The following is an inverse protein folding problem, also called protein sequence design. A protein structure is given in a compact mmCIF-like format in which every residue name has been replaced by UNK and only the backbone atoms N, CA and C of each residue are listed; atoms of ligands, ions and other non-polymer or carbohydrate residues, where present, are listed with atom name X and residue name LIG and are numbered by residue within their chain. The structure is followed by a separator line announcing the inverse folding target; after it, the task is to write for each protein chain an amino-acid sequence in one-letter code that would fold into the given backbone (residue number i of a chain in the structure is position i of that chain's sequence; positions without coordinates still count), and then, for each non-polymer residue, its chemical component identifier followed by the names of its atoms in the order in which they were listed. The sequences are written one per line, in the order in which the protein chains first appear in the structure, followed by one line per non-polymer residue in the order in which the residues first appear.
data_IF_790707198848
#
_entry.id   IF_790707198848
#
_cell.length_a   1.000
_cell.length_b   1.000
_cell.length_c   1.000
_cell.angle_alpha   90.00
_cell.angle_beta   90.00
_cell.angle_gamma   90.00
#
_symmetry.space_group_name_H-M   'P 1'
#
loop_
_entity.id
_entity.type
_entity.pdbx_description
1 polymer ?
#
# COMPACT_ATOMS: atom_id res chain seq x y z
N UNK A 1 -17.27 57.52 -59.41
CA UNK A 1 -16.10 57.51 -58.29
C UNK A 1 -16.50 57.48 -57.01
N UNK A 2 -16.70 56.50 -56.26
CA UNK A 2 -17.63 57.00 -54.92
C UNK A 2 -16.72 56.84 -53.91
N UNK A 3 -16.58 57.90 -53.72
CA UNK A 3 -15.82 58.34 -52.09
C UNK A 3 -16.19 57.64 -50.73
N UNK A 4 -15.61 56.41 -50.49
CA UNK A 4 -15.95 55.73 -49.09
C UNK A 4 -15.39 56.49 -47.40
N UNK A 5 -16.66 57.67 -47.54
CA UNK A 5 -16.16 57.99 -46.05
C UNK A 5 -15.32 56.99 -45.21
N UNK A 6 -14.04 57.24 -44.87
CA UNK A 6 -13.67 56.38 -43.65
C UNK A 6 -14.19 56.55 -42.52
N UNK A 7 -15.17 55.82 -41.83
CA UNK A 7 -15.05 55.61 -40.40
C UNK A 7 -14.87 56.08 -40.15
N UNK A 8 -14.92 57.32 -38.62
CA UNK A 8 -14.46 57.69 -37.06
C UNK A 8 -13.81 56.83 -36.53
N UNK A 9 -12.48 56.48 -36.84
CA UNK A 9 -11.62 55.99 -35.60
C UNK A 9 -11.26 56.89 -34.97
N UNK A 10 -12.06 56.70 -33.98
CA UNK A 10 -12.32 57.46 -32.19
C UNK A 10 -11.12 56.51 -31.48
N UNK A 11 -9.81 57.20 -31.39
CA UNK A 11 -8.53 56.27 -30.59
C UNK A 11 -9.09 56.08 -29.17
N UNK A 12 -8.63 55.12 -29.13
CA UNK A 12 -8.60 54.65 -27.43
C UNK A 12 -8.26 55.90 -26.74
N UNK A 13 -9.23 56.03 -25.37
CA UNK A 13 -8.74 56.83 -24.61
C UNK A 13 -7.89 56.35 -23.44
N UNK A 14 -6.57 57.38 -23.08
CA UNK A 14 -5.92 56.40 -22.03
C UNK A 14 -6.27 55.54 -20.59
N UNK A 15 -7.19 56.36 -20.36
CA UNK A 15 -8.18 56.04 -18.89
C UNK A 15 -8.38 54.27 -19.36
N UNK A 16 -8.97 54.48 -20.88
CA UNK A 16 -10.08 53.11 -20.98
C UNK A 16 -8.14 52.07 -21.55
N UNK A 17 -7.34 52.31 -21.98
CA UNK A 17 -6.16 51.45 -21.73
C UNK A 17 -6.06 51.11 -20.26
N UNK A 18 -6.01 51.78 -19.43
CA UNK A 18 -5.34 51.49 -18.21
C UNK A 18 -6.65 50.14 -17.38
N UNK A 19 -7.96 50.80 -17.79
CA UNK A 19 -9.07 50.07 -17.52
C UNK A 19 -8.93 48.61 -17.97
N UNK A 20 -8.70 48.55 -19.41
CA UNK A 20 -8.32 47.73 -19.65
C UNK A 20 -7.17 46.34 -19.28
N UNK A 21 -6.39 47.06 -19.21
CA UNK A 21 -4.63 46.15 -18.56
C UNK A 21 -5.47 45.69 -16.92
N UNK A 22 -5.59 46.33 -16.52
CA UNK A 22 -6.46 46.26 -14.82
C UNK A 22 -7.34 45.26 -14.55
N UNK A 23 -8.10 45.17 -15.81
CA UNK A 23 -9.15 43.78 -16.36
C UNK A 23 -8.33 42.58 -17.01
N UNK A 24 -7.80 42.54 -17.92
CA UNK A 24 -6.63 41.68 -17.62
C UNK A 24 -5.62 41.11 -17.02
N UNK A 25 -5.13 42.17 -15.79
CA UNK A 25 -4.39 41.54 -15.38
C UNK A 25 -5.46 40.55 -13.91
N UNK A 26 -6.01 40.89 -13.72
CA UNK A 26 -6.98 40.07 -12.77
C UNK A 26 -7.89 39.28 -13.37
N UNK A 27 -8.47 39.08 -14.90
CA UNK A 27 -8.07 37.69 -14.97
C UNK A 27 -6.95 36.78 -15.12
N UNK A 28 -5.85 37.30 -15.75
CA UNK A 28 -4.77 36.71 -15.67
C UNK A 28 -4.56 35.86 -14.45
N UNK A 29 -4.54 36.55 -13.22
CA UNK A 29 -4.58 36.34 -12.16
C UNK A 29 -4.99 35.46 -11.39
N UNK A 30 -6.49 35.43 -11.43
CA UNK A 30 -7.40 34.19 -11.71
C UNK A 30 -7.33 32.98 -12.52
N UNK A 31 -6.80 33.24 -13.51
CA UNK A 31 -6.54 31.92 -14.60
C UNK A 31 -5.38 31.06 -14.25
N UNK A 32 -4.34 32.29 -13.43
CA UNK A 32 -3.22 31.19 -13.08
C UNK A 32 -3.28 30.57 -11.37
N UNK A 33 -4.36 30.84 -11.03
CA UNK A 33 -4.42 30.43 -9.52
C UNK A 33 -5.45 29.52 -9.85
N UNK A 34 -5.99 28.69 -11.33
CA UNK A 34 -6.89 27.70 -11.64
C UNK A 34 -6.52 26.94 -12.30
N UNK A 35 -5.48 27.44 -12.90
CA UNK A 35 -4.37 26.67 -13.72
C UNK A 35 -3.18 25.51 -12.50
N UNK A 36 -2.54 26.76 -11.37
CA UNK A 36 -1.87 25.82 -9.98
C UNK A 36 -2.64 24.84 -9.71
N UNK A 37 -3.97 25.16 -8.92
CA UNK A 37 -4.99 24.34 -8.64
C UNK A 37 -5.05 22.82 -9.28
N UNK A 38 -5.08 22.85 -10.77
CA UNK A 38 -5.43 21.76 -11.62
C UNK A 38 -4.03 21.11 -11.42
N UNK A 39 -3.32 21.65 -11.35
CA UNK A 39 -1.78 20.72 -11.45
C UNK A 39 -1.53 20.44 -10.10
N UNK A 40 -1.61 20.85 -9.22
CA UNK A 40 -1.75 20.46 -8.00
C UNK A 40 -2.52 19.12 -7.81
N UNK A 41 -3.50 18.94 -8.19
CA UNK A 41 -4.61 17.99 -8.01
C UNK A 41 -4.46 17.00 -8.65
N UNK A 42 -3.63 17.42 -10.31
CA UNK A 42 -3.00 16.27 -10.98
C UNK A 42 -2.16 15.46 -10.24
N UNK A 43 -1.20 16.30 -9.83
CA UNK A 43 0.21 15.61 -9.53
C UNK A 43 0.08 14.85 -8.02
N UNK A 44 -1.43 15.28 -7.53
CA UNK A 44 -1.88 14.40 -6.38
C UNK A 44 -2.34 13.14 -7.03
N UNK A 45 -3.65 12.95 -7.85
CA UNK A 45 -3.99 12.09 -8.33
C UNK A 45 -3.04 11.18 -9.00
N UNK A 46 -2.08 11.92 -9.79
CA UNK A 46 -0.53 10.41 -10.27
C UNK A 46 0.02 10.15 -8.74
N UNK A 47 0.49 10.63 -8.42
CA UNK A 47 1.02 10.15 -6.78
C UNK A 47 0.29 8.85 -6.53
N UNK A 48 -1.30 9.19 -5.98
CA UNK A 48 -1.94 8.00 -5.45
C UNK A 48 -2.12 6.95 -6.23
N UNK A 49 -2.39 6.88 -7.69
CA UNK A 49 -2.15 5.58 -8.90
C UNK A 49 -1.06 5.07 -8.54
N UNK A 50 0.08 5.64 -8.77
CA UNK A 50 1.06 5.19 -8.56
C UNK A 50 1.69 3.86 -7.36
N UNK A 51 1.47 4.62 -5.89
CA UNK A 51 1.18 4.22 -4.68
C UNK A 51 0.18 2.91 -4.47
N UNK A 52 -1.49 3.13 -5.20
CA UNK A 52 -1.92 2.30 -5.20
C UNK A 52 -1.68 1.12 -6.17
N UNK A 53 -1.06 1.79 -7.05
CA UNK A 53 -0.60 0.11 -8.18
C UNK A 53 0.66 -0.70 -7.35
N UNK A 54 1.61 0.50 -6.63
CA UNK A 54 2.65 -0.01 -6.07
C UNK A 54 2.16 -1.37 -4.61
N UNK A 55 1.03 -0.53 -3.70
CA UNK A 55 0.92 -1.50 -3.01
C UNK A 55 0.01 -2.62 -3.54
N UNK A 56 -0.67 -2.48 -4.35
CA UNK A 56 -1.91 -4.10 -5.14
C UNK A 56 -0.56 -5.13 -5.63
N UNK A 57 0.49 -4.31 -6.34
CA UNK A 57 1.55 -5.24 -6.12
C UNK A 57 2.63 -5.93 -4.93
N UNK A 58 2.79 -5.02 -4.01
CA UNK A 58 3.09 -5.95 -2.96
C UNK A 58 2.35 -6.74 -2.16
N UNK A 59 0.83 -6.62 -2.23
CA UNK A 59 0.09 -7.35 -1.54
C UNK A 59 -0.09 -8.82 -2.50
N UNK A 60 -0.21 -8.59 -3.57
CA UNK A 60 -0.19 -9.83 -4.25
C UNK A 60 0.76 -10.97 -4.49
N UNK A 61 2.40 -10.02 -4.21
CA UNK A 61 3.26 -10.94 -3.54
C UNK A 61 3.76 -11.27 -2.29
N UNK A 62 3.27 -10.40 -1.34
CA UNK A 62 2.90 -10.76 0.04
C UNK A 62 1.85 -12.43 0.43
N UNK A 63 0.85 -11.84 -0.50
CA UNK A 63 -0.39 -13.14 -0.58
C UNK A 63 -0.10 -14.49 -0.99
N UNK A 64 0.45 -14.22 -1.90
CA UNK A 64 1.18 -15.17 -2.74
C UNK A 64 2.00 -16.15 -1.75
N UNK A 65 3.25 -15.80 -1.57
CA UNK A 65 4.29 -16.13 -0.51
C UNK A 65 3.66 -16.44 1.25
N UNK A 66 2.92 -15.88 1.62
CA UNK A 66 2.66 -15.70 3.11
C UNK A 66 1.69 -17.20 2.65
N UNK A 67 0.74 -17.40 1.57
CA UNK A 67 -0.31 -18.34 1.58
C UNK A 67 0.27 -19.93 1.32
N UNK A 68 1.36 -19.68 1.20
CA UNK A 68 2.77 -21.01 0.87
C UNK A 68 3.24 -21.33 1.81
N UNK A 69 3.11 -20.63 2.71
CA UNK A 69 4.05 -20.99 3.87
C UNK A 69 3.83 -22.22 5.10
N UNK A 70 4.81 -23.00 5.64
CA UNK A 70 3.99 -24.06 6.39
C UNK A 70 4.53 -25.25 5.02
N UNK A 71 4.57 -24.69 3.55
CA UNK A 71 5.02 -25.96 3.10
C UNK A 71 6.01 -26.89 3.09
N UNK A 72 5.82 -28.58 3.73
CA UNK A 72 7.13 -28.93 3.64
C UNK A 72 8.01 -28.72 4.80
N UNK A 73 7.73 -28.55 6.01
CA UNK A 73 8.31 -28.08 6.78
C UNK A 73 8.97 -29.21 7.56
N UNK A 74 10.32 -29.62 7.41
CA UNK A 74 11.14 -30.23 8.44
C UNK A 74 10.40 -30.91 9.73
N UNK A 75 10.09 -31.50 10.67
CA UNK A 75 9.56 -31.37 11.47
C UNK A 75 10.15 -31.50 12.89
N UNK A 76 10.88 -30.55 12.82
CA UNK A 76 12.38 -29.83 13.88
C UNK A 76 12.76 -28.67 13.36
N UNK A 77 12.15 -27.74 12.74
CA UNK A 77 12.34 -26.30 12.36
C UNK A 77 12.38 -25.50 13.72
N UNK A 78 13.17 -25.60 14.90
CA UNK A 78 13.16 -24.38 15.77
C UNK A 78 12.19 -23.16 15.61
N UNK A 79 11.40 -22.86 16.26
CA UNK A 79 10.36 -21.65 16.36
C UNK A 79 9.60 -21.44 15.39
N UNK A 80 9.42 -22.40 14.36
CA UNK A 80 8.71 -22.15 12.99
C UNK A 80 7.36 -22.95 13.77
N UNK A 81 6.39 -22.04 13.70
CA UNK A 81 4.77 -22.78 13.86
C UNK A 81 4.68 -23.64 12.42
N UNK A 82 3.30 -24.79 13.17
CA UNK A 82 3.22 -25.48 11.88
C UNK A 82 2.69 -25.09 10.55
N UNK A 83 2.27 -23.81 10.48
CA UNK A 83 0.99 -23.18 9.36
C UNK A 83 2.64 -21.92 9.19
N UNK A 84 3.81 -22.35 9.15
CA UNK A 84 5.53 -21.67 8.84
C UNK A 84 5.32 -20.41 8.85
N UNK A 85 4.38 -19.92 10.19
CA UNK A 85 5.15 -18.23 10.55
C UNK A 85 5.77 -18.97 11.97
N UNK A 86 6.91 -17.66 11.95
CA UNK A 86 7.62 -17.29 12.78
C UNK A 86 7.34 -16.48 14.01
N UNK A 87 6.49 -17.02 14.77
CA UNK A 87 5.99 -16.28 15.76
C UNK A 87 6.46 -14.92 16.76
N UNK A 88 7.65 -15.53 17.06
CA UNK A 88 8.92 -14.75 17.34
C UNK A 88 9.37 -13.28 17.07
N UNK A 89 9.30 -13.66 15.55
CA UNK A 89 9.44 -12.59 14.53
C UNK A 89 8.26 -11.98 13.79
N UNK A 90 7.10 -12.16 14.15
CA UNK A 90 5.87 -11.53 13.83
C UNK A 90 5.16 -11.07 14.63
N UNK A 91 4.49 -9.94 14.44
CA UNK A 91 3.88 -9.16 15.04
C UNK A 91 2.64 -8.03 13.70
N UNK A 92 2.29 -7.43 14.41
CA UNK A 92 1.23 -6.27 13.53
C UNK A 92 1.72 -5.55 12.27
N UNK A 93 3.03 -5.24 12.31
CA UNK A 93 3.60 -4.50 11.59
C UNK A 93 4.78 -5.55 10.37
N UNK A 94 5.21 -6.85 10.99
CA UNK A 94 5.24 -7.80 10.08
C UNK A 94 5.48 -8.97 10.26
N UNK A 95 5.99 -9.98 9.70
CA UNK A 95 5.57 -11.27 9.43
C UNK A 95 6.57 -12.07 8.93
N UNK A 96 7.22 -12.46 9.32
CA UNK A 96 7.98 -13.90 8.70
C UNK A 96 7.76 -15.62 8.74
N UNK A 97 7.58 -15.43 7.56
CA UNK A 97 7.68 -17.41 6.99
C UNK A 97 8.43 -18.12 6.53
N UNK A 98 8.27 -19.22 6.80
CA UNK A 98 9.18 -20.00 5.91
C UNK A 98 8.37 -21.34 5.40
N UNK A 99 9.13 -21.98 4.83
CA UNK A 99 8.41 -22.90 3.04
C UNK A 99 9.17 -23.85 3.07
N UNK A 100 9.23 -25.28 3.03
CA UNK A 100 10.76 -25.61 2.38
C UNK A 100 9.81 -25.43 0.64
N UNK A 101 10.47 -25.21 -0.29
CA UNK A 101 9.81 -24.92 -1.52
C UNK A 101 10.35 -25.79 -2.61
N UNK A 102 11.27 -26.52 -2.05
CA UNK A 102 11.99 -27.62 -2.76
C UNK A 102 11.80 -29.01 -1.97
N UNK A 103 11.17 -29.09 -1.08
CA UNK A 103 11.30 -30.08 0.10
C UNK A 103 9.94 -31.42 -0.86
N UNK A 104 9.58 -31.33 -1.79
CA UNK A 104 8.83 -32.20 -2.86
C UNK A 104 9.84 -33.24 -3.72
N UNK A 105 9.98 -34.32 -3.43
CA UNK A 105 10.72 -35.27 -4.50
C UNK A 105 10.35 -35.01 -5.43
N UNK A 106 11.19 -34.76 -6.69
CA UNK A 106 11.05 -35.28 -8.08
C UNK A 106 11.73 -36.33 -8.62
N UNK A 107 11.14 -37.38 -8.69
CA UNK A 107 11.68 -38.48 -8.96
C UNK A 107 11.83 -38.42 -10.82
N UNK A 108 11.37 -37.57 -11.05
CA UNK A 108 11.29 -37.87 -12.89
C UNK A 108 12.87 -36.78 -12.71
N UNK A 109 13.00 -35.70 -12.13
CA UNK A 109 14.35 -34.77 -12.61
C UNK A 109 15.79 -35.61 -11.35
N UNK A 110 15.21 -36.42 -10.59
CA UNK A 110 16.67 -36.65 -9.70
C UNK A 110 16.50 -36.08 -8.46
N UNK A 111 15.60 -34.94 -8.16
CA UNK A 111 15.74 -34.04 -7.01
C UNK A 111 15.24 -34.60 -5.70
N UNK A 112 15.89 -34.96 -4.51
CA UNK A 112 16.01 -35.81 -3.81
C UNK A 112 14.88 -35.14 -2.43
N UNK A 113 14.17 -35.31 -1.39
CA UNK A 113 13.61 -34.40 -0.47
C UNK A 113 14.66 -33.42 0.10
N UNK A 114 14.28 -32.21 -0.06
CA UNK A 114 14.83 -31.23 1.10
C UNK A 114 14.50 -31.29 2.32
N UNK A 115 15.56 -31.81 3.26
CA UNK A 115 15.43 -31.60 4.89
C UNK A 115 15.44 -30.44 5.62
N UNK A 116 15.96 -29.11 4.77
CA UNK A 116 15.80 -28.03 5.59
C UNK A 116 14.98 -26.82 4.94
N UNK A 117 15.50 -25.67 5.24
CA UNK A 117 14.66 -24.46 4.59
C UNK A 117 15.89 -23.46 4.09
N UNK A 118 16.93 -23.59 4.20
CA UNK A 118 18.12 -22.99 4.24
C UNK A 118 18.32 -22.31 2.47
N UNK A 119 17.72 -22.60 1.59
CA UNK A 119 17.46 -22.18 0.17
C UNK A 119 16.90 -20.70 0.08
N UNK A 120 16.88 -20.29 -0.84
CA UNK A 120 16.62 -18.74 -1.49
C UNK A 120 15.14 -19.05 -1.30
N UNK A 121 14.69 -17.53 -1.01
CA UNK A 121 12.83 -17.93 -0.88
C UNK A 121 12.63 -18.33 0.41
N UNK A 122 13.07 -19.58 1.04
CA UNK A 122 12.21 -20.24 1.60
C UNK A 122 11.98 -19.57 3.29
N UNK A 123 12.95 -19.06 3.70
CA UNK A 123 12.71 -17.42 4.78
C UNK A 123 12.96 -16.69 4.51
N UNK A 124 11.68 -15.99 4.28
CA UNK A 124 11.02 -14.49 4.25
C UNK A 124 10.67 -13.76 5.13
N UNK A 125 11.11 -12.44 5.32
CA UNK A 125 10.30 -11.38 5.91
C UNK A 125 9.66 -10.54 5.43
N UNK A 126 8.01 -10.25 5.52
CA UNK A 126 7.72 -8.65 4.96
C UNK A 126 7.87 -7.92 6.19
N UNK A 127 8.64 -6.80 6.09
CA UNK A 127 8.13 -5.61 7.39
C UNK A 127 7.62 -4.26 6.51
N UNK A 128 7.28 -3.11 7.41
CA UNK A 128 7.44 -1.60 6.80
C UNK A 128 8.82 -1.18 7.57
N UNK A 129 9.74 -0.85 6.43
CA UNK A 129 10.55 -0.29 6.87
C UNK A 129 10.46 1.28 6.90
N UNK A 130 11.06 1.82 7.62
CA UNK A 130 10.79 3.45 7.99
C UNK A 130 12.39 4.49 8.04
N UNK A 131 12.40 4.57 6.83
CA UNK A 131 13.51 5.87 6.59
C UNK A 131 13.55 6.92 7.11
N UNK A 132 14.37 6.81 8.37
CA UNK A 132 14.23 8.42 9.38
C UNK A 132 14.52 9.33 8.58
N UNK A 133 15.23 9.21 7.83
CA UNK A 133 16.36 10.46 7.18
C UNK A 133 15.52 11.22 5.75
N UNK A 134 14.79 10.55 5.77
CA UNK A 134 13.55 11.18 4.61
C UNK A 134 12.02 11.35 5.34
N UNK A 135 11.72 10.44 6.13
CA UNK A 135 10.61 10.13 6.80
C UNK A 135 9.44 9.46 5.70
N UNK A 136 10.47 8.26 4.70
CA UNK A 136 9.32 7.70 3.66
C UNK A 136 9.45 6.60 4.47
N UNK A 137 8.11 5.32 4.11
CA UNK A 137 7.65 4.14 4.65
C UNK A 137 7.82 3.14 3.34
N UNK A 138 8.39 2.27 3.63
CA UNK A 138 8.48 1.12 2.32
C UNK A 138 7.86 -0.17 3.06
N UNK A 139 7.08 -0.94 1.74
CA UNK A 139 6.99 -2.35 2.28
C UNK A 139 8.33 -3.10 1.58
N UNK A 140 9.13 -4.05 2.68
CA UNK A 140 10.05 -4.58 2.30
C UNK A 140 9.88 -6.23 2.67
N UNK A 141 10.34 -6.51 1.55
CA UNK A 141 10.92 -8.52 1.54
C UNK A 141 12.21 -8.52 1.67
N UNK A 142 12.38 -8.88 2.82
CA UNK A 142 13.43 -9.61 3.63
C UNK A 142 13.74 -10.80 3.14
N UNK A 143 14.75 -11.14 2.18
CA UNK A 143 14.91 -12.87 2.18
C UNK A 143 16.08 -13.16 3.63
N UNK A 144 16.03 -13.85 4.29
CA UNK A 144 17.22 -14.12 5.46
C UNK A 144 18.14 -15.59 4.78
N UNK A 145 17.38 -16.55 3.94
CA UNK A 145 18.23 -17.54 4.02
C UNK A 145 18.76 -17.01 2.39
N UNK A 146 20.14 -17.54 2.03
CA UNK A 146 20.60 -17.17 0.71
C UNK A 146 21.23 -15.89 0.76
N UNK A 147 21.21 -15.11 -0.22
CA UNK A 147 21.25 -13.80 -0.36
C UNK A 147 21.24 -12.29 0.56
N UNK A 148 20.25 -12.72 1.77
CA UNK A 148 20.76 -11.90 2.63
C UNK A 148 19.69 -10.45 2.14
N UNK A 149 19.17 -10.32 0.97
CA UNK A 149 18.49 -9.43 0.08
C UNK A 149 17.46 -8.42 0.59
N UNK A 150 17.48 -7.40 0.35
CA UNK A 150 16.00 -6.23 0.87
C UNK A 150 15.72 -6.20 -0.58
N UNK A 151 14.77 -6.22 -0.70
CA UNK A 151 13.93 -5.94 -2.37
C UNK A 151 12.43 -4.89 -1.61
N UNK A 152 12.73 -3.70 -2.19
CA UNK A 152 11.05 -3.00 -1.56
C UNK A 152 10.28 -3.34 -2.94
N UNK A 153 8.85 -3.26 -2.23
CA UNK A 153 7.78 -4.15 -3.26
C UNK A 153 6.88 -2.80 -3.17
N UNK A 154 6.52 -1.55 -2.20
CA UNK A 154 5.97 -0.57 -2.38
C UNK A 154 6.85 0.51 -1.65
N UNK A 155 6.33 1.72 -2.62
CA UNK A 155 7.08 2.71 -1.27
C UNK A 155 5.40 3.98 -1.30
N UNK A 156 5.79 4.79 -0.61
CA UNK A 156 4.84 5.98 -0.09
C UNK A 156 3.18 5.11 0.52
N UNK A 157 3.72 4.55 1.39
CA UNK A 157 2.99 3.65 2.09
C UNK A 157 2.90 4.36 3.86
N UNK A 158 1.81 4.22 4.18
CA UNK A 158 1.94 4.79 5.84
C UNK A 158 1.30 3.71 6.67
N UNK A 159 1.16 2.90 6.33
CA UNK A 159 0.56 1.87 7.32
C UNK A 159 0.72 0.55 6.95
N UNK A 160 1.12 -0.70 7.61
CA UNK A 160 1.13 -1.96 6.80
C UNK A 160 0.65 -2.74 8.24
N UNK A 161 -0.30 -3.50 8.33
CA UNK A 161 -0.98 -3.94 9.96
C UNK A 161 -1.23 -5.50 9.22
N UNK A 162 -0.80 -6.34 10.33
CA UNK A 162 -1.31 -7.68 9.98
C UNK A 162 -2.12 -8.31 11.22
N UNK A 163 -3.48 -9.04 10.97
CA UNK A 163 -4.70 -9.47 11.82
C UNK A 163 -3.95 -10.83 11.62
N UNK A 164 -4.16 -11.76 12.72
CA UNK A 164 -4.16 -13.18 12.59
C UNK A 164 -5.33 -13.50 13.36
N UNK A 165 -6.41 -14.67 12.57
CA UNK A 165 -7.82 -15.43 12.61
C UNK A 165 -7.37 -17.03 12.27
N UNK A 166 -8.04 -17.81 13.20
CA UNK A 166 -8.07 -19.33 13.15
C UNK A 166 -9.12 -19.59 12.34
N UNK A 167 -10.11 -18.74 11.77
CA UNK A 167 -11.38 -18.90 10.41
C UNK A 167 -11.42 -17.78 9.53
N UNK A 168 -12.28 -18.23 9.01
CA UNK A 168 -12.58 -17.36 7.65
C UNK A 168 -13.06 -16.06 8.22
N UNK A 169 -12.69 -15.03 8.21
CA UNK A 169 -13.56 -13.95 8.89
C UNK A 169 -14.12 -12.59 7.72
N UNK A 170 -14.92 -11.75 8.33
CA UNK A 170 -15.57 -10.75 6.99
C UNK A 170 -15.51 -9.42 8.02
N UNK A 171 -15.21 -8.63 7.82
CA UNK A 171 -14.71 -6.58 8.30
C UNK A 171 -14.96 -5.85 7.45
N UNK A 172 -14.70 -4.64 8.62
CA UNK A 172 -14.82 -3.62 7.80
C UNK A 172 -13.26 -2.72 8.02
N UNK A 173 -12.93 -2.10 7.04
CA UNK A 173 -12.04 -1.40 7.18
C UNK A 173 -11.89 -0.43 7.97
N UNK A 174 -11.07 0.29 8.61
CA UNK A 174 -11.16 1.52 9.49
C UNK A 174 -9.99 2.45 9.08
N UNK A 175 -9.50 3.33 9.78
CA UNK A 175 -8.15 4.09 10.56
C UNK A 175 -8.74 3.98 11.88
N UNK A 176 -7.20 3.29 12.91
CA UNK A 176 -6.94 3.69 14.02
C UNK A 176 -6.78 5.49 14.54
N UNK A 177 -6.90 5.53 16.08
CA UNK A 177 -6.17 6.64 16.10
C UNK A 177 -5.18 7.28 16.09
N UNK A 178 -4.20 6.12 15.81
CA UNK A 178 -2.96 6.96 15.40
C UNK A 178 -2.86 7.36 14.07
N UNK A 179 -4.04 6.82 13.12
CA UNK A 179 -3.98 6.88 11.72
C UNK A 179 -3.45 6.28 10.97
N UNK A 180 -3.33 4.90 10.90
CA UNK A 180 -3.08 3.85 10.80
C UNK A 180 -4.38 2.49 10.39
N UNK A 181 -4.12 2.50 9.11
CA UNK A 181 -5.36 1.38 8.62
C UNK A 181 -5.31 -0.06 9.11
N UNK A 182 -6.69 -0.08 9.53
CA UNK A 182 -6.77 -1.33 10.65
C UNK A 182 -8.49 -1.79 9.46
N UNK A 183 -8.81 -3.09 10.48
CA UNK A 183 -10.16 -3.64 10.00
C UNK A 183 -10.84 -3.51 11.90
N UNK A 184 -12.32 -3.91 11.43
CA UNK A 184 -12.91 -3.59 12.61
C UNK A 184 -14.31 -4.34 11.96
N UNK A 185 -14.83 -4.54 13.24
CA UNK A 185 -16.63 -5.26 13.19
C UNK A 185 -16.02 -6.79 12.62
N UNK A 186 -15.37 -7.52 13.29
CA UNK A 186 -14.61 -8.60 12.52
C UNK A 186 -15.47 -9.96 13.14
N UNK A 187 -16.11 -10.86 12.16
CA UNK A 187 -16.87 -11.42 12.49
C UNK A 187 -16.69 -12.87 11.34
N UNK A 188 -16.84 -14.05 12.09
CA UNK A 188 -17.10 -15.20 11.11
C UNK A 188 -18.42 -15.81 10.29
N UNK A 189 -18.43 -16.42 9.76
CA UNK A 189 -19.47 -16.99 9.06
C UNK A 189 -20.97 -17.01 9.67
N UNK A 190 -20.81 -17.01 10.79
CA UNK A 190 -21.96 -17.60 11.31
C UNK A 190 -22.31 -15.93 12.22
N UNK A 191 -21.90 -15.03 11.49
CA UNK A 191 -22.16 -13.28 12.51
C UNK A 191 -21.73 -13.33 14.01
N UNK A 192 -20.44 -14.31 14.61
CA UNK A 192 -20.31 -14.24 15.63
C UNK A 192 -18.83 -13.16 16.07
N UNK A 193 -18.96 -12.50 16.74
CA UNK A 193 -17.65 -11.76 16.54
C UNK A 193 -16.06 -13.02 17.00
N UNK A 194 -15.48 -12.43 16.37
CA UNK A 194 -13.94 -13.14 16.08
C UNK A 194 -12.87 -12.77 16.83
N UNK A 195 -12.41 -13.28 17.80
CA UNK A 195 -10.99 -12.47 17.94
C UNK A 195 -9.27 -12.79 17.59
N UNK A 196 -8.65 -11.92 17.77
CA UNK A 196 -7.27 -12.75 16.95
C UNK A 196 -6.72 -13.88 17.71
N UNK A 197 -5.96 -14.03 16.94
CA UNK A 197 -5.13 -15.99 18.10
C UNK A 197 -3.48 -15.56 17.23
N UNK A 198 -3.13 -15.80 18.54
CA UNK A 198 -1.67 -16.27 18.16
C UNK A 198 -1.07 -16.50 16.49
N UNK A 199 0.33 -15.47 16.32
CA UNK A 199 0.38 -15.65 14.54
C UNK A 199 0.59 -16.94 14.06
N UNK A 200 0.96 -17.95 15.50
CA UNK A 200 1.44 -19.19 15.30
C UNK A 200 0.26 -20.59 15.11
N UNK A 201 -0.92 -19.67 15.50
CA UNK A 201 -2.31 -20.59 15.75
C UNK A 201 -3.48 -20.17 14.43
N UNK A 202 -2.57 -18.83 14.07
CA UNK A 202 -3.58 -18.40 12.52
C UNK A 202 -3.67 -19.69 11.35
N UNK A 203 -4.67 -19.46 10.64
CA UNK A 203 -5.09 -20.08 9.75
C UNK A 203 -5.41 -19.01 8.50
N UNK A 204 -5.97 -17.80 9.24
CA UNK A 204 -6.75 -16.83 8.00
C UNK A 204 -5.51 -15.58 8.56
N UNK A 205 -5.06 -14.94 7.84
CA UNK A 205 -4.29 -13.50 7.76
C UNK A 205 -5.06 -12.35 6.84
N UNK A 206 -5.12 -11.47 7.35
CA UNK A 206 -6.05 -9.97 7.32
C UNK A 206 -4.53 -9.34 6.91
N UNK A 207 -4.58 -8.88 5.55
CA UNK A 207 -3.26 -7.76 5.58
C UNK A 207 -4.17 -6.56 5.35
N UNK A 208 -3.73 -5.32 6.26
CA UNK A 208 -3.91 -3.74 5.56
C UNK A 208 -2.85 -2.68 5.32
N UNK A 209 -3.12 -1.82 4.46
CA UNK A 209 -2.19 -1.42 4.01
C UNK A 209 -2.89 -0.13 4.18
N UNK A 210 -1.93 0.87 4.46
CA UNK A 210 -2.67 2.55 4.22
C UNK A 210 -1.99 3.25 3.73
N UNK A 211 -2.95 3.94 2.55
CA UNK A 211 -1.70 5.22 1.89
C UNK A 211 -2.87 6.38 2.14
N UNK A 212 -1.64 7.46 2.82
CA UNK A 212 -1.97 8.87 3.08
C UNK A 212 -1.72 10.07 2.00
N UNK A 213 -2.60 10.47 0.90
CA UNK A 213 -2.58 11.61 0.58
C UNK A 213 -2.57 12.72 0.94
N UNK A 214 -1.21 13.77 1.39
CA UNK A 214 -1.23 14.76 2.01
C UNK A 214 -1.99 15.87 1.97
N UNK A 215 -2.47 16.91 2.70
CA UNK A 215 -3.20 17.63 2.72
C UNK A 215 -2.54 18.94 1.95
N UNK A 216 -3.07 19.45 0.52
CA UNK A 216 -2.22 20.65 -0.32
C UNK A 216 -3.17 22.46 0.45
N UNK A 217 -2.83 23.09 0.37
CA UNK A 217 -2.53 24.49 0.85
C UNK A 217 -3.03 24.33 2.30
N UNK A 218 -3.27 25.49 2.33
CA UNK A 218 -3.89 25.51 3.84
C UNK A 218 -5.39 25.65 3.90
N UNK A 219 -6.00 25.38 5.48
CA UNK A 219 -7.53 25.16 4.93
C UNK A 219 -8.32 26.93 5.06
N UNK A 220 -9.26 26.79 4.76
CA UNK A 220 -9.87 27.99 4.30
C UNK A 220 -8.87 28.82 2.62
N UNK A 221 -8.17 28.15 1.96
CA UNK A 221 -7.48 28.91 1.04
C UNK A 221 -8.06 28.40 -0.05
N UNK A 222 -8.25 29.30 -1.19
CA UNK A 222 -8.76 28.76 -2.42
C UNK A 222 -8.00 27.80 -3.14
N UNK A 223 -8.12 26.81 -3.57
CA UNK A 223 -7.26 25.20 -3.84
C UNK A 223 -6.86 23.90 -2.28
N UNK A 224 -7.22 24.65 -1.50
CA UNK A 224 -6.83 23.18 -0.32
C UNK A 224 -7.69 22.41 -1.06
N UNK A 225 -6.55 21.31 -0.16
CA UNK A 225 -7.36 20.04 -0.73
C UNK A 225 -7.29 19.04 0.47
N UNK A 226 -7.99 18.74 1.30
CA UNK A 226 -8.21 17.68 2.49
C UNK A 226 -6.97 16.57 2.44
N UNK A 227 -6.43 16.15 3.31
CA UNK A 227 -6.16 14.85 3.35
C UNK A 227 -7.09 13.91 2.82
N UNK A 228 -6.36 13.13 2.07
CA UNK A 228 -7.48 11.23 2.28
C UNK A 228 -6.49 10.37 2.60
N UNK A 229 -7.12 9.40 2.84
CA UNK A 229 -6.47 7.96 3.22
C UNK A 229 -7.45 7.15 2.49
N UNK A 230 -6.77 6.07 1.88
CA UNK A 230 -6.87 4.76 1.52
C UNK A 230 -6.55 3.59 1.85
N UNK A 231 -7.45 2.77 2.51
CA UNK A 231 -6.80 1.20 2.93
C UNK A 231 -7.40 0.33 1.89
N UNK A 232 -6.32 -0.37 1.66
CA UNK A 232 -6.23 -1.89 0.49
C UNK A 232 -5.87 -2.75 1.67
N UNK A 233 -6.80 -4.05 1.46
CA UNK A 233 -6.63 -5.15 2.69
C UNK A 233 -6.75 -5.99 1.44
N UNK A 234 -6.18 -7.16 1.54
CA UNK A 234 -6.05 -8.57 1.49
C UNK A 234 -5.84 -9.82 2.55
N UNK A 235 -6.95 -10.43 2.11
CA UNK A 235 -7.17 -11.87 2.55
C UNK A 235 -6.29 -13.11 2.36
N UNK A 236 -5.14 -13.56 3.20
CA UNK A 236 -4.70 -14.68 3.00
C UNK A 236 -5.22 -15.81 3.96
N UNK A 237 -4.76 -17.08 2.93
CA UNK A 237 -5.37 -18.37 3.64
C UNK A 237 -3.80 -18.94 3.49
N UNK A 238 -3.92 -19.52 4.61
CA UNK A 238 -2.62 -20.42 4.89
C UNK A 238 -2.76 -21.78 4.76
N UNK A 239 -2.40 -22.13 3.55
CA UNK A 239 -2.79 -23.31 3.36
C UNK A 239 -2.29 -24.65 3.70
N UNK A 240 -1.26 -24.74 4.17
CA UNK A 240 -0.76 -25.65 5.06
C UNK A 240 -1.37 -25.43 6.61
N UNK A 241 -1.85 -24.94 6.86
CA UNK A 241 -2.80 -24.86 8.08
C UNK A 241 -4.14 -25.55 8.16
N UNK A 242 -4.34 -25.52 7.22
CA UNK A 242 -5.95 -25.63 7.40
C UNK A 242 -6.15 -27.41 7.01
N UNK A 243 -5.25 -27.99 6.33
CA UNK A 243 -4.70 -29.67 6.37
C UNK A 243 -4.53 -30.21 7.45
N UNK A 244 -5.50 -31.15 7.74
CA UNK A 244 -5.16 -32.16 8.76
C UNK A 244 -5.75 -33.19 7.93
#
# INVERSE_FOLDING_TARGET
MQIRTTQNENGFSMIELIIAMAVTMTIMALASSLLASSFNARSREDRKSDAIADVQRALNIMTREISNSGLKLPGDVPTVSSNGIVAGDSNEESIRVVSNLNGMPDPLNGYFEDSDVTDTDEDVKFLMYVDNTIGQRYIVRYEKNGTNQTTVLANRIDSLVFRYYDEKVTYETTINSDGEADITSVVNAAGTTENEVSSGSAKFIVIAVGVTLPAVGASGTNGYQPETQITLTSDVVLRNSIVY
#
